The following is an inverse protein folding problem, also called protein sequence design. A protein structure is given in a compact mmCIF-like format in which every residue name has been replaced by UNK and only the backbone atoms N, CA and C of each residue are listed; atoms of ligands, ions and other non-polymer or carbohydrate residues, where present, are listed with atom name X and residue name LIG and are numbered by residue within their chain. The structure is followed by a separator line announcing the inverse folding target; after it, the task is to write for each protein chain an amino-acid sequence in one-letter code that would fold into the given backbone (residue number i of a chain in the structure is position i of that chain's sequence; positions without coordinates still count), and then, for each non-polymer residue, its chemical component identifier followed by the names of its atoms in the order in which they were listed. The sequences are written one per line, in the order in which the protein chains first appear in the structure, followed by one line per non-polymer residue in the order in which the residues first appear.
data_IF_956884405351
#
_entry.id   IF_956884405351
#
_cell.length_a   1.000
_cell.length_b   1.000
_cell.length_c   1.000
_cell.angle_alpha   90.00
_cell.angle_beta   90.00
_cell.angle_gamma   90.00
#
_symmetry.space_group_name_H-M   'P 1'
#
loop_
_entity.id
_entity.type
_entity.pdbx_description
1 polymer ?
#
# COMPACT_ATOMS: atom_id res chain seq x y z
N UNK A 1 -3.21 -3.06 -1.60
CA UNK A 1 -4.43 -1.78 -0.79
C UNK A 1 -5.73 -2.36 -1.59
N UNK A 2 -6.61 -1.99 -0.46
CA UNK A 2 -8.08 -1.99 -0.49
C UNK A 2 -8.39 -1.75 -1.85
N UNK A 3 -8.23 -0.83 -2.61
CA UNK A 3 -9.24 -0.04 -3.58
C UNK A 3 -8.87 -0.51 -4.87
N UNK A 4 -7.59 -1.00 -5.10
CA UNK A 4 -7.00 -1.46 -6.27
C UNK A 4 -5.77 -0.71 -6.96
N UNK A 5 -5.02 -0.74 -7.68
CA UNK A 5 -3.74 -0.24 -7.64
C UNK A 5 -4.15 0.59 -8.94
N UNK A 6 -3.96 1.98 -9.53
CA UNK A 6 -3.90 2.96 -10.52
C UNK A 6 -5.12 3.41 -10.83
N UNK A 7 -6.03 2.90 -9.82
CA UNK A 7 -7.63 3.33 -9.94
C UNK A 7 -7.78 4.53 -9.78
N UNK A 8 -8.38 5.27 -11.45
CA UNK A 8 -9.31 6.99 -11.15
C UNK A 8 -10.42 6.62 -11.38
N UNK A 9 -11.14 7.42 -10.48
CA UNK A 9 -12.71 7.60 -10.83
C UNK A 9 -13.06 8.88 -11.57
N UNK A 10 -14.02 8.71 -12.57
CA UNK A 10 -14.55 10.06 -12.72
C UNK A 10 -16.04 10.09 -12.49
N UNK A 11 -16.85 11.39 -12.21
CA UNK A 11 -17.37 11.74 -12.22
C UNK A 11 -18.23 12.42 -13.32
N UNK A 12 -19.44 12.57 -13.70
CA UNK A 12 -20.30 14.20 -14.26
C UNK A 12 -20.29 15.22 -13.48
N UNK A 13 -19.81 15.98 -13.83
CA UNK A 13 -19.99 17.61 -13.20
C UNK A 13 -20.98 18.45 -14.11
N UNK A 14 -21.00 19.79 -13.57
CA UNK A 14 -21.86 20.97 -14.18
C UNK A 14 -20.58 21.81 -14.74
N UNK A 15 -20.66 21.93 -16.06
CA UNK A 15 -19.59 23.19 -16.67
C UNK A 15 -19.85 24.28 -16.43
N UNK A 16 -18.96 25.02 -15.87
CA UNK A 16 -18.49 26.34 -15.24
C UNK A 16 -18.35 27.13 -16.52
N UNK A 17 -17.87 26.97 -17.43
CA UNK A 17 -17.60 27.88 -18.78
C UNK A 17 -18.49 27.94 -20.03
N UNK A 18 -18.36 28.76 -21.05
CA UNK A 18 -19.59 28.96 -21.86
C UNK A 18 -18.80 28.22 -22.93
N UNK A 19 -19.06 27.23 -24.15
CA UNK A 19 -18.15 27.17 -24.63
C UNK A 19 -19.48 26.27 -26.00
N UNK A 20 -18.31 26.84 -27.49
CA UNK A 20 -18.80 26.89 -28.42
C UNK A 20 -20.43 27.42 -29.10
N UNK A 21 -20.98 27.85 -28.28
CA UNK A 21 -22.41 28.81 -28.37
C UNK A 21 -22.94 28.49 -26.95
N UNK A 22 -22.44 27.62 -26.44
CA UNK A 22 -23.69 26.52 -25.44
C UNK A 22 -23.25 27.24 -24.04
N UNK A 23 -24.39 27.32 -23.37
CA UNK A 23 -24.42 28.34 -22.00
C UNK A 23 -23.96 26.80 -20.70
N UNK A 24 -23.15 27.71 -19.66
CA UNK A 24 -22.51 26.46 -18.70
C UNK A 24 -23.71 26.43 -17.58
N UNK A 25 -22.96 25.73 -16.61
CA UNK A 25 -23.97 24.66 -16.54
C UNK A 25 -24.54 23.49 -16.76
N UNK A 26 -24.45 23.15 -17.53
CA UNK A 26 -24.97 22.34 -18.38
C UNK A 26 -24.30 20.93 -17.38
N UNK A 27 -25.33 19.60 -17.00
CA UNK A 27 -24.43 18.10 -16.80
C UNK A 27 -24.29 17.24 -17.66
N UNK A 28 -22.85 17.18 -17.58
CA UNK A 28 -21.78 16.20 -18.08
C UNK A 28 -22.45 14.66 -17.70
N UNK A 29 -23.32 13.90 -18.48
CA UNK A 29 -24.01 12.25 -18.28
C UNK A 29 -23.32 11.29 -19.17
N UNK A 30 -22.32 10.93 -18.52
CA UNK A 30 -21.85 9.56 -19.86
C UNK A 30 -22.65 8.36 -19.54
N UNK A 31 -22.18 7.58 -20.90
CA UNK A 31 -23.30 6.37 -21.41
C UNK A 31 -22.13 5.32 -21.45
N UNK A 32 -22.57 4.33 -21.31
CA UNK A 32 -21.73 2.83 -21.81
C UNK A 32 -20.69 2.98 -22.64
N UNK A 33 -21.01 3.87 -23.69
CA UNK A 33 -20.46 4.23 -24.96
C UNK A 33 -18.80 4.72 -24.95
N UNK A 34 -18.83 5.96 -23.81
CA UNK A 34 -17.71 6.82 -23.29
C UNK A 34 -16.43 5.87 -23.06
N UNK A 35 -17.13 4.74 -22.29
CA UNK A 35 -16.52 3.72 -21.74
C UNK A 35 -15.48 3.06 -22.89
N UNK A 36 -16.18 3.00 -23.92
CA UNK A 36 -15.53 2.23 -24.99
C UNK A 36 -14.38 3.22 -26.06
N UNK A 37 -15.25 4.48 -26.11
CA UNK A 37 -14.73 5.53 -26.32
C UNK A 37 -13.01 6.15 -25.87
N UNK A 38 -13.14 6.14 -24.64
CA UNK A 38 -11.75 6.09 -23.80
C UNK A 38 -10.97 5.04 -24.51
N UNK A 39 -11.09 4.03 -23.58
CA UNK A 39 -10.21 2.82 -23.85
C UNK A 39 -9.57 2.92 -25.67
N UNK A 40 -10.72 3.25 -26.95
CA UNK A 40 -9.91 2.74 -27.84
C UNK A 40 -9.00 4.64 -28.31
N UNK A 41 -9.36 5.73 -27.78
CA UNK A 41 -8.49 7.11 -28.30
C UNK A 41 -7.37 7.18 -26.98
N UNK A 42 -7.41 6.60 -26.00
CA UNK A 42 -6.43 6.63 -25.19
C UNK A 42 -5.41 5.48 -24.61
N UNK A 43 -4.89 5.17 -25.55
CA UNK A 43 -4.03 3.13 -25.14
C UNK A 43 -3.95 3.41 -24.01
N UNK A 44 -2.88 4.54 -23.34
CA UNK A 44 -2.83 3.94 -21.71
C UNK A 44 -3.68 3.41 -20.58
N UNK A 45 -5.37 3.87 -20.95
CA UNK A 45 -6.23 3.39 -20.42
C UNK A 45 -5.71 1.39 -20.77
N UNK A 46 -6.12 0.88 -19.61
CA UNK A 46 -5.99 -0.89 -20.04
C UNK A 46 -7.30 -1.39 -20.04
N UNK A 47 -7.70 -0.89 -18.78
CA UNK A 47 -9.20 -1.37 -18.04
C UNK A 47 -10.04 -0.17 -18.17
N UNK A 48 -11.65 -0.33 -18.41
CA UNK A 48 -12.60 0.81 -17.84
C UNK A 48 -13.64 0.13 -17.58
N UNK A 49 -14.65 0.88 -16.34
CA UNK A 49 -16.15 0.06 -16.54
C UNK A 49 -16.91 0.98 -16.14
N UNK A 50 -18.17 1.05 -16.12
CA UNK A 50 -19.01 2.00 -15.59
C UNK A 50 -19.28 1.70 -14.39
N UNK A 51 -20.16 2.83 -13.47
CA UNK A 51 -20.48 2.12 -11.99
C UNK A 51 -21.86 2.76 -12.56
N UNK A 52 -22.37 1.81 -12.13
CA UNK A 52 -24.55 2.01 -11.73
C UNK A 52 -24.50 1.51 -10.44
N UNK A 53 -25.46 2.59 -9.73
CA UNK A 53 -25.29 2.26 -8.14
C UNK A 53 -27.00 2.74 -8.07
N UNK A 54 -27.46 1.55 -7.00
CA UNK A 54 -28.98 1.47 -6.28
C UNK A 54 -28.78 1.14 -5.01
N UNK A 55 -30.31 1.43 -4.44
CA UNK A 55 -30.24 0.70 -3.19
C UNK A 55 -31.09 -0.89 -3.65
N UNK A 56 -30.95 -1.84 -3.05
CA UNK A 56 -31.84 -3.06 -3.17
C UNK A 56 -31.79 -3.57 -1.72
N UNK A 57 -33.01 -4.27 -1.71
CA UNK A 57 -33.45 -5.29 -0.24
C UNK A 57 -32.72 -6.74 -0.86
N UNK A 58 -32.37 -7.04 -0.48
CA UNK A 58 -31.75 -8.40 -0.46
C UNK A 58 -32.35 -9.34 0.65
N UNK A 59 -32.61 -10.28 0.49
CA UNK A 59 -33.89 -11.89 0.99
C UNK A 59 -33.00 -12.99 1.22
N UNK A 60 -33.05 -13.42 2.15
CA UNK A 60 -32.76 -15.12 2.06
C UNK A 60 -33.64 -15.52 3.02
N UNK A 61 -34.25 -16.61 3.36
CA UNK A 61 -35.12 -17.47 3.77
C UNK A 61 -35.64 -15.87 4.65
N UNK A 62 -36.09 -16.03 5.87
CA UNK A 62 -36.39 -14.59 6.87
C UNK A 62 -35.52 -13.56 6.95
N UNK A 63 -34.40 -13.46 6.86
CA UNK A 63 -33.50 -11.93 6.97
C UNK A 63 -33.40 -11.41 5.38
N UNK A 64 -33.50 -10.37 6.21
CA UNK A 64 -33.76 -8.78 4.79
C UNK A 64 -32.50 -7.77 5.36
N UNK A 65 -31.49 -7.38 3.85
CA UNK A 65 -30.86 -6.50 4.50
C UNK A 65 -30.77 -5.59 3.22
N UNK A 66 -30.78 -4.59 3.61
CA UNK A 66 -31.02 -2.89 2.67
C UNK A 66 -29.27 -2.88 1.94
N UNK A 67 -29.24 -2.52 0.93
CA UNK A 67 -27.44 -2.72 0.75
C UNK A 67 -27.54 -1.70 -0.77
N UNK A 68 -26.45 -1.08 -0.85
CA UNK A 68 -25.69 -0.92 -2.19
C UNK A 68 -25.68 -1.90 -3.01
N UNK A 69 -26.39 -1.71 -4.19
CA UNK A 69 -26.13 -2.65 -5.59
C UNK A 69 -25.12 -1.51 -6.16
N UNK A 70 -24.12 -2.46 -6.99
CA UNK A 70 -23.42 -1.85 -8.09
C UNK A 70 -23.23 -2.51 -9.00
N UNK A 71 -23.87 -2.35 -10.40
CA UNK A 71 -23.72 -2.30 -11.41
C UNK A 71 -22.92 -2.22 -12.36
N UNK A 72 -21.32 -3.18 -12.93
CA UNK A 72 -20.55 -3.28 -13.01
C UNK A 72 -20.32 -4.47 -14.11
N UNK A 73 -19.52 -4.05 -15.54
CA UNK A 73 -18.70 -4.74 -16.59
C UNK A 73 -17.36 -5.58 -15.67
N UNK A 74 -17.55 -7.01 -16.32
CA UNK A 74 -16.36 -7.88 -15.27
C UNK A 74 -14.74 -7.42 -15.09
N UNK A 75 -14.45 -6.37 -16.40
CA UNK A 75 -13.33 -5.82 -15.89
C UNK A 75 -12.77 -5.01 -14.76
N UNK A 76 -14.44 -4.59 -13.60
CA UNK A 76 -14.19 -4.07 -12.80
C UNK A 76 -13.71 -4.71 -11.72
N UNK A 77 -13.94 -6.03 -11.23
CA UNK A 77 -13.84 -6.82 -10.51
C UNK A 77 -12.19 -6.69 -10.34
N UNK A 78 -11.37 -6.86 -11.68
CA UNK A 78 -9.76 -6.65 -11.40
C UNK A 78 -9.39 -4.80 -11.49
N UNK A 79 -10.04 -4.64 -11.50
CA UNK A 79 -9.36 -3.09 -11.20
C UNK A 79 -9.62 -2.68 -9.59
N UNK A 80 -10.63 -3.53 -9.11
CA UNK A 80 -11.09 -3.06 -7.77
C UNK A 80 -10.57 -4.39 -6.80
N UNK A 81 -10.05 -4.91 -7.22
CA UNK A 81 -9.31 -6.40 -6.49
C UNK A 81 -10.05 -7.50 -6.01
N UNK A 82 -11.04 -7.39 -6.72
CA UNK A 82 -12.41 -7.85 -5.91
C UNK A 82 -12.14 -9.73 -6.10
N UNK A 83 -11.31 -10.17 -5.47
CA UNK A 83 -10.81 -11.93 -5.19
C UNK A 83 -11.81 -12.34 -4.89
N UNK A 84 -12.22 -13.33 -4.96
CA UNK A 84 -13.63 -14.32 -4.37
C UNK A 84 -13.08 -15.18 -3.56
N UNK A 85 -13.68 -15.45 -2.22
CA UNK A 85 -13.13 -16.49 -1.48
C UNK A 85 -14.10 -17.81 -1.75
N UNK A 86 -12.79 -18.89 -1.88
CA UNK A 86 -13.20 -20.62 -1.93
C UNK A 86 -13.20 -20.46 -3.35
N UNK A 87 -14.55 -21.26 -3.91
CA UNK A 87 -14.84 -21.61 -5.16
C UNK A 87 -15.28 -20.92 -5.97
N UNK A 88 -15.79 -19.78 -5.67
CA UNK A 88 -16.68 -18.25 -6.22
C UNK A 88 -15.83 -17.59 -7.67
N UNK A 89 -16.74 -17.16 -7.94
CA UNK A 89 -15.98 -16.26 -9.20
C UNK A 89 -16.46 -14.83 -9.23
N UNK A 90 -16.08 -13.91 -9.81
CA UNK A 90 -16.52 -12.67 -9.82
C UNK A 90 -17.50 -12.69 -11.02
N UNK A 91 -17.94 -11.62 -12.06
CA UNK A 91 -19.14 -11.51 -12.56
C UNK A 91 -18.22 -11.64 -13.81
N UNK A 92 -18.79 -12.43 -15.19
CA UNK A 92 -18.03 -12.88 -16.13
C UNK A 92 -18.47 -11.91 -17.75
N UNK A 93 -18.23 -12.51 -18.53
CA UNK A 93 -18.50 -11.56 -20.07
C UNK A 93 -19.99 -12.24 -20.32
N UNK A 94 -19.93 -13.53 -20.23
CA UNK A 94 -21.34 -13.92 -20.29
C UNK A 94 -22.63 -14.00 -19.28
N UNK A 95 -22.29 -14.03 -18.15
CA UNK A 95 -23.37 -12.76 -17.48
C UNK A 95 -23.74 -11.54 -18.06
N UNK A 96 -22.94 -10.60 -18.59
CA UNK A 96 -23.28 -9.01 -19.25
C UNK A 96 -23.90 -9.13 -20.05
N UNK A 97 -23.70 -10.29 -21.36
CA UNK A 97 -23.98 -10.14 -22.40
C UNK A 97 -25.18 -11.18 -22.30
N UNK A 98 -26.00 -12.15 -21.49
CA UNK A 98 -27.08 -12.82 -21.30
C UNK A 98 -28.00 -11.82 -20.00
N UNK A 99 -27.13 -11.03 -19.50
CA UNK A 99 -28.40 -10.08 -18.69
C UNK A 99 -28.64 -11.41 -17.69
N UNK A 100 -27.63 -12.35 -17.38
CA UNK A 100 -27.92 -13.14 -16.09
C UNK A 100 -28.18 -12.23 -14.66
N UNK A 101 -29.03 -12.79 -14.32
CA UNK A 101 -29.53 -12.96 -12.54
C UNK A 101 -28.66 -13.46 -11.80
N UNK A 102 -27.35 -13.02 -11.96
CA UNK A 102 -25.85 -13.38 -10.69
C UNK A 102 -25.53 -12.50 -9.80
N UNK A 103 -25.27 -12.64 -8.68
CA UNK A 103 -24.89 -11.65 -7.38
C UNK A 103 -23.06 -12.14 -7.12
N UNK A 104 -22.73 -10.87 -6.74
CA UNK A 104 -21.47 -11.16 -5.97
C UNK A 104 -21.54 -10.24 -4.62
N UNK A 105 -21.19 -11.29 -3.52
CA UNK A 105 -21.56 -10.80 -2.52
C UNK A 105 -20.28 -9.63 -1.45
N UNK A 106 -20.31 -8.94 -1.27
CA UNK A 106 -19.23 -8.26 0.04
C UNK A 106 -19.39 -9.64 1.30
N UNK A 107 -18.42 -9.45 1.95
CA UNK A 107 -18.23 -9.99 3.09
C UNK A 107 -19.27 -10.15 4.36
N UNK A 108 -19.62 -9.13 4.55
CA UNK A 108 -20.21 -8.53 5.63
C UNK A 108 -22.01 -9.07 5.27
N UNK A 109 -21.96 -8.81 3.55
CA UNK A 109 -23.63 -9.20 3.68
C UNK A 109 -23.62 -10.59 3.23
N UNK A 110 -22.57 -11.45 3.28
CA UNK A 110 -22.43 -13.15 3.46
C UNK A 110 -22.71 -13.52 4.68
N UNK A 111 -21.86 -12.65 5.78
CA UNK A 111 -22.30 -12.76 7.40
C UNK A 111 -24.12 -12.68 7.83
N UNK A 112 -23.95 -10.92 7.28
CA UNK A 112 -25.70 -10.91 7.71
C UNK A 112 -26.80 -11.77 7.29
N UNK A 113 -27.00 -12.80 5.62
CA UNK A 113 -27.50 -13.21 5.71
C UNK A 113 -28.12 -14.30 5.63
N UNK A 114 -26.13 -15.02 5.52
CA UNK A 114 -26.61 -17.10 5.68
C UNK A 114 -25.52 -16.82 6.93
N UNK A 115 -25.12 -15.89 7.43
CA UNK A 115 -24.64 -16.43 9.15
C UNK A 115 -22.68 -16.55 8.79
N UNK A 116 -21.80 -16.68 9.90
CA UNK A 116 -20.45 -17.21 9.62
C UNK A 116 -20.05 -18.45 8.85
N UNK A 117 -19.35 -18.27 7.98
CA UNK A 117 -18.71 -19.42 8.06
C UNK A 117 -19.32 -20.20 7.19
N UNK A 118 -20.63 -20.10 6.60
CA UNK A 118 -21.33 -20.93 5.59
C UNK A 118 -21.02 -19.92 3.77
N UNK A 119 -20.85 -21.12 3.17
CA UNK A 119 -20.81 -20.77 1.72
C UNK A 119 -21.98 -20.62 1.23
N UNK A 120 -22.62 -19.40 0.75
CA UNK A 120 -23.30 -19.09 0.11
C UNK A 120 -23.75 -19.32 -1.78
N UNK A 121 -22.60 -19.65 -2.15
CA UNK A 121 -22.37 -19.76 -3.64
C UNK A 121 -23.24 -21.12 -4.35
N UNK A 122 -24.10 -20.59 -5.05
CA UNK A 122 -24.64 -21.65 -5.87
C UNK A 122 -25.98 -21.54 -5.22
N UNK A 123 -26.68 -20.86 -4.11
CA UNK A 123 -27.79 -20.72 -3.74
C UNK A 123 -28.68 -19.28 -4.14
N UNK A 124 -29.82 -19.16 -4.40
CA UNK A 124 -30.22 -17.59 -4.22
C UNK A 124 -30.44 -16.90 -3.40
N UNK A 125 -30.68 -15.73 -3.96
CA UNK A 125 -31.15 -14.72 -3.05
C UNK A 125 -32.16 -13.85 -3.89
N UNK A 126 -32.89 -13.39 -2.96
CA UNK A 126 -33.57 -12.44 -4.27
C UNK A 126 -33.75 -10.74 -3.47
N UNK A 127 -33.61 -10.06 -4.89
CA UNK A 127 -32.73 -8.83 -5.13
C UNK A 127 -34.34 -8.22 -5.28
N UNK A 128 -35.10 -7.20 -4.67
CA UNK A 128 -36.14 -6.27 -4.89
C UNK A 128 -37.44 -7.15 -5.54
N UNK A 129 -37.47 -8.99 -4.79
CA UNK A 129 -38.15 -9.80 -5.61
C UNK A 129 -38.20 -10.04 -6.52
N UNK A 130 -36.74 -10.14 -7.05
CA UNK A 130 -36.10 -10.94 -8.43
C UNK A 130 -34.97 -12.02 -7.85
N UNK A 131 -35.30 -13.06 -8.46
CA UNK A 131 -34.48 -14.38 -7.70
C UNK A 131 -32.93 -14.15 -8.52
N UNK A 132 -31.53 -13.97 -7.65
CA UNK A 132 -30.35 -13.95 -8.45
C UNK A 132 -29.48 -15.18 -7.73
N UNK A 133 -28.99 -16.19 -8.73
CA UNK A 133 -28.10 -16.77 -7.71
C UNK A 133 -26.45 -16.31 -7.25
N UNK A 134 -26.29 -16.46 -6.58
CA UNK A 134 -24.50 -16.00 -5.70
C UNK A 134 -23.73 -17.10 -7.03
N UNK A 135 -22.84 -16.34 -7.43
CA UNK A 135 -21.59 -16.54 -7.72
C UNK A 135 -20.67 -16.67 -7.27
N UNK A 136 -20.40 -15.48 -6.20
CA UNK A 136 -18.75 -15.42 -5.66
C UNK A 136 -19.28 -14.40 -4.34
N UNK A 137 -18.44 -14.66 -2.79
CA UNK A 137 -18.07 -13.59 -2.11
C UNK A 137 -16.87 -12.99 -1.90
N UNK A 138 -16.75 -11.65 -1.61
CA UNK A 138 -15.80 -11.41 -1.66
C UNK A 138 -14.81 -11.69 -0.47
N UNK A 139 -13.54 -12.12 -0.43
CA UNK A 139 -12.44 -12.32 0.23
C UNK A 139 -12.28 -11.09 0.87
N UNK A 140 -12.35 -11.38 2.22
CA UNK A 140 -11.78 -10.25 3.41
C UNK A 140 -10.54 -9.07 2.90
N UNK A 141 -10.76 -8.23 2.82
CA UNK A 141 -9.55 -7.50 2.31
C UNK A 141 -10.00 -5.91 3.14
N UNK A 142 -8.31 -5.38 3.57
CA UNK A 142 -8.07 -4.42 4.24
C UNK A 142 -8.69 -3.12 3.25
N UNK A 143 -9.27 -1.97 3.76
CA UNK A 143 -10.21 -1.41 2.58
C UNK A 143 -9.78 0.02 3.30
N UNK A 144 -9.06 0.68 3.48
CA UNK A 144 -8.80 2.20 4.10
C UNK A 144 -9.25 3.54 3.34
N UNK A 145 -9.76 3.50 2.49
CA UNK A 145 -10.55 4.60 1.61
C UNK A 145 -12.01 4.05 0.91
N UNK A 146 -12.74 4.57 0.94
CA UNK A 146 -13.44 4.46 -0.14
C UNK A 146 -14.90 5.67 -0.27
N UNK A 147 -15.32 5.39 -1.72
CA UNK A 147 -16.41 6.92 -2.39
C UNK A 147 -17.90 6.07 -2.14
N UNK A 148 -18.10 4.95 -1.59
CA UNK A 148 -19.68 4.75 -1.27
C UNK A 148 -19.91 3.63 -0.55
N UNK A 149 -18.54 3.73 0.95
CA UNK A 149 -18.94 2.83 1.77
C UNK A 149 -17.84 1.59 1.52
N UNK A 150 -17.58 0.75 2.41
CA UNK A 150 -17.06 -0.41 2.19
C UNK A 150 -17.22 -1.45 1.31
N UNK A 151 -15.80 -2.15 0.54
CA UNK A 151 -16.54 -3.16 -0.58
C UNK A 151 -17.56 -4.05 0.15
N UNK A 152 -16.95 -5.23 1.44
CA UNK A 152 -18.00 -5.84 2.37
C UNK A 152 -19.12 -5.43 2.18
N UNK A 153 -19.67 -4.14 2.72
CA UNK A 153 -20.83 -3.97 2.35
C UNK A 153 -21.68 -3.62 1.03
N UNK A 154 -21.41 -4.16 0.07
CA UNK A 154 -21.89 -4.05 -1.58
C UNK A 154 -22.10 -5.29 -1.75
N UNK A 155 -23.44 -5.48 -2.61
CA UNK A 155 -23.51 -6.36 -3.64
C UNK A 155 -23.35 -6.09 -4.77
N UNK A 156 -22.56 -6.76 -6.18
CA UNK A 156 -22.51 -6.82 -7.34
C UNK A 156 -23.00 -7.53 -8.34
N UNK A 157 -23.80 -6.97 -9.05
CA UNK A 157 -24.91 -7.43 -10.54
C UNK A 157 -23.91 -6.76 -11.80
N UNK A 158 -24.25 -7.58 -12.95
CA UNK A 158 -23.49 -7.17 -14.09
C UNK A 158 -24.24 -5.84 -14.54
N UNK A 159 -24.00 -4.45 -14.94
CA UNK A 159 -24.54 -3.64 -15.62
C UNK A 159 -25.88 -3.84 -16.28
N UNK A 160 -25.67 -4.28 -17.24
CA UNK A 160 -26.93 -4.66 -18.15
C UNK A 160 -27.94 -5.30 -17.41
N UNK A 161 -28.09 -6.03 -16.58
CA UNK A 161 -29.03 -6.67 -15.47
C UNK A 161 -29.50 -5.15 -14.70
N UNK A 162 -28.56 -4.86 -13.93
CA UNK A 162 -28.79 -3.45 -13.26
C UNK A 162 -29.46 -2.35 -14.04
N UNK A 163 -29.21 -2.04 -15.25
CA UNK A 163 -29.96 -1.14 -15.90
C UNK A 163 -31.75 -1.60 -16.58
N UNK A 164 -32.01 -3.05 -16.64
CA UNK A 164 -33.03 -3.90 -16.39
C UNK A 164 -33.55 -3.30 -15.69
N UNK A 165 -33.70 -3.73 -14.31
CA UNK A 165 -34.23 -3.30 -13.03
C UNK A 165 -34.45 -2.24 -12.25
N UNK A 166 -33.30 -1.20 -12.24
CA UNK A 166 -33.40 0.22 -12.09
C UNK A 166 -33.81 1.32 -13.23
N UNK A 167 -33.91 0.64 -14.79
CA UNK A 167 -34.24 1.77 -15.23
C UNK A 167 -33.28 2.45 -15.84
N UNK A 168 -32.10 2.71 -15.34
CA UNK A 168 -31.10 3.89 -15.32
C UNK A 168 -30.54 3.61 -16.59
N UNK A 169 -30.23 5.29 -17.42
CA UNK A 169 -29.99 5.34 -18.98
C UNK A 169 -28.32 5.66 -18.83
N UNK A 170 -28.42 6.16 -17.59
CA UNK A 170 -26.39 6.34 -17.23
C UNK A 170 -25.90 6.24 -16.40
N UNK A 171 -24.74 6.05 -16.33
CA UNK A 171 -23.83 5.46 -15.02
C UNK A 171 -23.69 6.80 -13.99
N UNK A 172 -23.48 6.68 -12.97
CA UNK A 172 -23.28 7.57 -12.12
C UNK A 172 -21.65 7.75 -11.73
N UNK A 173 -20.57 7.23 -12.12
CA UNK A 173 -19.33 7.46 -12.53
C UNK A 173 -18.99 6.24 -13.16
N UNK A 174 -17.50 6.42 -13.85
CA UNK A 174 -16.55 5.36 -14.80
C UNK A 174 -15.81 5.46 -13.73
N UNK A 175 -14.93 4.06 -13.98
CA UNK A 175 -13.84 3.82 -13.48
C UNK A 175 -12.61 3.32 -14.62
N UNK A 176 -11.35 3.99 -14.40
CA UNK A 176 -10.72 3.02 -15.21
C UNK A 176 -9.19 3.34 -14.81
N UNK A 177 -7.96 2.04 -15.20
CA UNK A 177 -7.01 1.60 -14.88
C UNK A 177 -6.18 2.15 -15.94
N UNK A 178 -5.03 3.53 -15.63
CA UNK A 178 -3.78 4.03 -16.36
C UNK A 178 -2.74 2.60 -16.05
N UNK A 179 -2.38 2.09 -17.27
CA UNK A 179 -0.81 1.64 -17.46
C UNK A 179 0.49 2.04 -16.46
N UNK A 180 0.65 3.40 -17.20
CA UNK A 180 1.85 3.78 -16.07
C UNK A 180 1.12 5.13 -15.30
N UNK A 181 1.78 4.87 -13.49
CA UNK A 181 1.09 5.76 -12.63
C UNK A 181 1.61 7.02 -13.57
N UNK A 182 3.10 6.86 -13.53
CA UNK A 182 3.63 8.43 -14.11
C UNK A 182 2.74 9.46 -14.81
N UNK A 183 2.20 9.05 -16.16
CA UNK A 183 1.38 9.22 -16.88
C UNK A 183 -0.05 9.72 -16.35
N UNK A 184 -0.81 9.39 -15.47
CA UNK A 184 -1.96 9.72 -15.15
C UNK A 184 -2.26 11.03 -14.96
N UNK A 185 -1.41 12.06 -14.78
CA UNK A 185 -1.73 12.94 -15.06
C UNK A 185 -2.38 13.88 -16.30
N UNK A 186 -1.15 13.26 -17.42
CA UNK A 186 -1.43 13.38 -18.87
C UNK A 186 -2.70 12.52 -19.61
N UNK A 187 -3.28 11.36 -18.88
CA UNK A 187 -4.05 10.40 -19.16
C UNK A 187 -5.30 11.41 -18.65
N UNK A 188 -5.87 11.77 -17.71
CA UNK A 188 -6.59 12.76 -17.22
C UNK A 188 -6.98 14.46 -18.37
N UNK A 189 -6.02 15.05 -18.34
CA UNK A 189 -5.69 16.21 -19.67
C UNK A 189 -6.60 15.35 -20.95
N UNK A 190 -6.11 14.10 -21.26
CA UNK A 190 -6.65 13.81 -22.87
C UNK A 190 -8.03 13.09 -22.58
N UNK A 191 -8.53 12.71 -20.78
CA UNK A 191 -10.19 12.56 -20.53
C UNK A 191 -10.75 13.88 -21.02
N UNK A 192 -10.15 15.02 -20.26
CA UNK A 192 -10.70 15.99 -20.75
C UNK A 192 -11.13 16.41 -21.61
N UNK A 193 -10.26 16.17 -22.81
CA UNK A 193 -10.13 16.40 -24.43
C UNK A 193 -11.49 15.65 -25.08
N UNK A 194 -11.13 14.54 -24.88
CA UNK A 194 -12.21 13.53 -25.22
C UNK A 194 -13.09 13.68 -24.95
N UNK A 195 -13.51 13.68 -23.44
CA UNK A 195 -15.13 14.19 -23.32
C UNK A 195 -15.41 15.73 -23.81
N UNK A 196 -14.88 16.41 -23.47
CA UNK A 196 -15.05 17.65 -23.40
C UNK A 196 -15.35 17.91 -25.14
N UNK A 197 -14.56 17.02 -25.83
CA UNK A 197 -15.03 17.23 -27.92
C UNK A 197 -16.89 16.59 -27.79
N UNK A 198 -17.06 15.31 -27.10
CA UNK A 198 -18.57 14.48 -27.39
C UNK A 198 -19.48 15.78 -26.40
N UNK A 199 -19.10 16.05 -25.39
CA UNK A 199 -20.20 17.08 -24.63
C UNK A 199 -19.49 18.23 -24.83
N UNK A 200 -19.37 18.91 -25.46
CA UNK A 200 -19.28 20.18 -26.04
C UNK A 200 -19.14 20.94 -24.74
N UNK A 201 -18.39 20.80 -24.41
CA UNK A 201 -17.40 21.43 -22.84
C UNK A 201 -15.56 22.02 -23.38
N UNK A 202 -15.29 23.06 -22.64
CA UNK A 202 -13.81 23.25 -22.61
C UNK A 202 -12.82 22.64 -21.66
N UNK A 203 -11.73 21.51 -22.63
CA UNK A 203 -10.99 20.77 -21.99
C UNK A 203 -10.24 21.67 -20.58
N UNK A 204 -10.46 23.03 -20.08
CA UNK A 204 -9.74 23.45 -19.27
C UNK A 204 -11.29 23.92 -18.14
N UNK A 205 -12.29 23.24 -18.46
CA UNK A 205 -13.26 23.48 -17.52
C UNK A 205 -13.02 22.47 -16.87
N UNK A 206 -12.44 22.86 -15.43
CA UNK A 206 -12.27 21.75 -14.17
C UNK A 206 -13.76 21.17 -13.75
N UNK A 207 -14.81 21.78 -13.65
CA UNK A 207 -16.20 21.69 -12.92
C UNK A 207 -16.92 20.79 -14.20
N UNK A 208 -16.14 20.49 -15.31
CA UNK A 208 -17.35 19.79 -16.20
C UNK A 208 -17.06 18.16 -15.57
N UNK A 209 -16.24 17.98 -15.16
CA UNK A 209 -15.35 16.31 -14.48
C UNK A 209 -14.88 16.48 -13.42
N UNK A 210 -15.19 15.48 -12.47
CA UNK A 210 -15.10 15.57 -11.18
C UNK A 210 -13.82 14.25 -11.06
N UNK A 211 -12.32 14.22 -11.27
CA UNK A 211 -11.39 13.07 -11.20
C UNK A 211 -10.67 13.18 -9.64
N UNK A 212 -11.03 11.68 -9.23
CA UNK A 212 -10.35 11.46 -8.23
C UNK A 212 -9.30 10.08 -8.71
N UNK A 213 -7.61 10.93 -8.84
CA UNK A 213 -7.11 9.70 -9.13
C UNK A 213 -6.52 9.01 -7.88
N UNK A 214 -6.03 8.13 -7.72
CA UNK A 214 -5.72 7.22 -6.10
C UNK A 214 -4.57 7.43 -6.41
N UNK A 215 -3.34 7.23 -7.46
CA UNK A 215 -2.59 7.61 -7.67
C UNK A 215 -1.64 8.89 -7.24
N UNK A 216 -2.62 10.30 -7.23
CA UNK A 216 -2.11 11.22 -7.33
C UNK A 216 -2.07 11.43 -5.33
N UNK A 217 -2.92 11.21 -4.76
CA UNK A 217 -3.14 10.92 -2.87
C UNK A 217 -1.97 10.42 -2.99
N UNK A 218 -1.37 9.58 -3.38
CA UNK A 218 -0.29 8.89 -2.70
C UNK A 218 1.44 9.38 -3.39
N UNK A 219 0.98 10.00 -4.25
CA UNK A 219 2.47 10.97 -4.81
C UNK A 219 2.10 11.98 -3.87
N UNK A 220 1.15 12.97 -3.81
CA UNK A 220 1.39 14.10 -2.75
C UNK A 220 1.83 13.68 -1.28
N UNK A 221 1.67 12.55 -0.57
CA UNK A 221 2.41 11.94 0.59
C UNK A 221 3.58 11.64 0.50
N UNK A 222 4.18 11.04 -0.67
CA UNK A 222 5.62 10.30 -1.02
C UNK A 222 6.38 11.49 -0.43
N UNK A 223 7.00 12.75 -1.02
CA UNK A 223 7.72 13.54 -0.38
C UNK A 223 7.63 13.61 1.01
N UNK A 224 6.71 13.42 1.90
CA UNK A 224 6.42 14.00 3.36
C UNK A 224 6.60 13.04 4.01
N UNK A 225 6.40 11.29 3.59
CA UNK A 225 6.92 10.24 4.05
C UNK A 225 8.83 9.82 3.55
N UNK A 226 9.01 10.46 2.47
CA UNK A 226 10.77 10.35 2.25
C UNK A 226 11.30 11.20 2.90
N UNK A 227 10.99 12.22 3.55
CA UNK A 227 11.30 13.61 4.07
C UNK A 227 11.37 13.20 6.08
N UNK A 228 10.25 12.20 6.08
CA UNK A 228 10.44 11.24 7.52
C UNK A 228 10.79 10.27 7.77
N UNK A 229 11.03 9.50 6.24
CA UNK A 229 12.44 8.77 6.64
C UNK A 229 13.66 9.08 7.03
N UNK A 230 13.83 9.92 5.99
CA UNK A 230 15.56 10.43 6.33
C UNK A 230 15.33 11.05 7.72
N UNK A 231 14.32 11.72 7.68
CA UNK A 231 14.22 12.21 9.58
C UNK A 231 14.77 11.29 10.52
N UNK A 232 14.09 9.96 10.18
CA UNK A 232 14.60 9.08 10.98
C UNK A 232 15.59 8.20 10.75
N UNK A 233 16.07 8.73 10.03
CA UNK A 233 17.58 7.81 9.50
C UNK A 233 18.63 8.49 10.04
N UNK A 234 18.75 10.11 10.04
CA UNK A 234 19.09 11.06 10.76
C UNK A 234 19.57 10.60 12.30
N UNK A 235 18.58 10.52 12.71
CA UNK A 235 18.55 9.72 14.18
C UNK A 235 18.80 8.71 14.84
N UNK A 236 18.70 7.77 13.85
CA UNK A 236 19.28 6.79 13.99
C UNK A 236 20.87 6.93 13.57
N UNK A 237 21.41 7.34 13.00
CA UNK A 237 22.80 7.38 12.59
C UNK A 237 23.42 8.02 13.84
N UNK A 238 22.87 9.27 14.73
CA UNK A 238 23.10 9.92 15.76
C UNK A 238 23.21 9.09 16.89
N UNK A 239 22.15 8.18 17.25
CA UNK A 239 22.40 7.01 18.01
C UNK A 239 23.06 6.32 18.07
N UNK A 240 23.88 6.08 16.91
CA UNK A 240 25.05 4.90 16.42
C UNK A 240 26.19 5.28 16.89
N UNK A 241 26.18 6.91 16.27
CA UNK A 241 27.47 7.13 16.68
C UNK A 241 27.93 7.81 18.33
N UNK A 242 26.72 8.08 18.86
CA UNK A 242 26.89 8.14 20.43
C UNK A 242 27.10 6.53 21.29
N UNK A 243 26.44 5.44 20.09
CA UNK A 243 27.03 3.75 21.01
C UNK A 243 28.20 4.01 20.42
N UNK A 244 28.86 4.47 19.72
CA UNK A 244 30.26 3.95 19.20
C UNK A 244 31.21 4.70 19.97
N UNK A 245 31.06 5.77 20.68
CA UNK A 245 31.73 6.76 20.99
C UNK A 245 31.86 6.02 22.55
N UNK A 246 30.38 5.56 23.13
CA UNK A 246 30.53 4.58 24.29
C UNK A 246 31.25 3.36 23.92
N UNK A 247 30.83 2.63 23.05
CA UNK A 247 32.45 1.90 22.70
C UNK A 247 33.73 1.87 22.83
N UNK A 248 34.00 2.94 22.16
CA UNK A 248 35.52 3.03 22.16
C UNK A 248 35.82 3.63 23.64
N UNK A 249 35.04 4.62 23.94
CA UNK A 249 35.66 4.77 26.08
C UNK A 249 35.35 3.65 26.37
N UNK A 250 34.91 2.57 26.44
CA UNK A 250 34.84 1.42 27.16
C UNK A 250 36.37 0.49 26.76
N UNK A 251 36.40 0.71 25.24
CA UNK A 251 38.10 -0.30 25.08
C UNK A 251 39.33 0.76 25.29
N UNK A 252 39.17 2.26 25.76
CA UNK A 252 40.16 3.01 25.93
C UNK A 252 40.59 2.31 27.31
N UNK A 253 39.53 2.35 28.33
CA UNK A 253 39.24 1.35 29.44
C UNK A 253 39.93 0.43 29.89
N UNK A 254 39.54 -0.86 28.72
CA UNK A 254 39.84 -1.67 28.76
C UNK A 254 41.57 -1.86 28.50
N UNK A 255 41.99 -1.43 27.64
CA UNK A 255 43.24 -1.15 27.26
C UNK A 255 44.27 -0.54 28.10
N UNK A 256 43.97 0.59 29.17
CA UNK A 256 44.38 1.20 30.00
C UNK A 256 44.79 -0.31 30.91
N UNK A 257 43.63 -0.90 31.61
CA UNK A 257 43.43 -1.90 32.58
C UNK A 257 44.66 -3.20 32.06
N UNK A 258 44.48 -3.60 30.84
CA UNK A 258 44.98 -4.23 30.38
C UNK A 258 46.26 -3.82 29.70
N UNK A 259 47.28 -2.85 29.80
CA UNK A 259 48.51 -2.37 29.67
C UNK A 259 49.44 -3.42 30.02
N UNK A 260 50.25 -3.76 30.73
CA UNK A 260 51.28 -4.94 31.80
C UNK A 260 50.59 -6.09 30.77
N UNK A 261 49.50 -6.46 30.27
CA UNK A 261 49.27 -8.17 29.51
C UNK A 261 49.53 -7.54 28.02
N UNK A 262 49.19 -6.25 27.94
CA UNK A 262 49.54 -6.02 26.67
C UNK A 262 51.15 -5.70 26.73
N UNK A 263 52.22 -4.91 27.25
CA UNK A 263 53.69 -4.87 27.39
C UNK A 263 54.40 -6.25 27.29
N UNK A 264 53.66 -7.16 27.98
CA UNK A 264 54.06 -8.47 28.36
C UNK A 264 54.27 -9.40 26.72
N UNK A 265 52.83 -9.46 26.04
CA UNK A 265 53.24 -10.26 24.85
C UNK A 265 53.93 -9.48 23.74
N UNK A 266 53.56 -7.86 23.74
CA UNK A 266 55.12 -6.86 22.66
C UNK A 266 56.60 -7.35 23.01
N UNK A 267 56.81 -7.98 24.55
CA UNK A 267 58.10 -8.15 24.60
C UNK A 267 58.47 -9.35 24.45
N UNK A 268 57.56 -10.00 24.13
CA UNK A 268 57.80 -12.06 24.03
C UNK A 268 57.24 -11.99 22.52
N UNK A 269 57.43 -10.62 21.50
CA UNK A 269 57.65 -10.87 20.13
C UNK A 269 56.17 -10.31 19.36
N UNK A 270 55.12 -9.94 20.19
CA UNK A 270 53.75 -9.64 19.35
C UNK A 270 54.15 -8.50 19.01
N UNK A 271 53.69 -8.36 17.38
CA UNK A 271 53.75 -7.20 16.57
C UNK A 271 52.90 -6.58 16.51
N UNK A 272 53.20 -4.86 16.73
CA UNK A 272 51.89 -4.13 16.72
C UNK A 272 51.06 -3.72 15.95
N UNK A 273 51.15 -4.68 14.90
CA UNK A 273 49.78 -5.39 14.07
C UNK A 273 48.83 -5.97 14.82
N UNK A 274 49.72 -7.32 15.53
CA UNK A 274 48.91 -7.88 16.21
C UNK A 274 47.45 -7.76 17.33
N UNK A 275 48.65 -6.84 17.97
CA UNK A 275 48.18 -5.86 19.08
C UNK A 275 46.71 -5.25 18.28
N UNK A 276 46.75 -4.40 17.26
CA UNK A 276 45.75 -3.38 16.64
C UNK A 276 44.50 -4.80 16.56
N UNK A 277 44.94 -6.00 15.82
CA UNK A 277 43.95 -6.20 15.35
C UNK A 277 43.17 -7.09 16.29
N UNK A 278 44.24 -7.75 17.08
CA UNK A 278 42.95 -8.19 18.81
C UNK A 278 42.22 -7.55 19.13
N UNK A 279 42.53 -5.88 19.55
CA UNK A 279 41.93 -5.10 20.01
C UNK A 279 40.68 -4.51 19.24
N UNK A 280 40.60 -4.13 17.91
CA UNK A 280 39.99 -4.33 16.47
C UNK A 280 38.80 -5.35 16.62
N UNK A 281 38.81 -6.49 16.64
CA UNK A 281 38.26 -7.77 16.55
C UNK A 281 37.89 -8.19 17.88
N UNK A 282 38.09 -7.45 19.16
CA UNK A 282 37.01 -7.28 20.74
C UNK A 282 36.06 -6.47 20.70
N UNK A 283 36.11 -5.13 19.82
CA UNK A 283 35.57 -4.06 19.67
C UNK A 283 34.38 -4.56 18.49
N UNK A 284 34.71 -5.02 17.67
CA UNK A 284 33.53 -6.17 16.56
C UNK A 284 32.23 -6.83 17.06
N UNK A 285 33.25 -7.97 17.73
CA UNK A 285 32.53 -8.99 18.96
C UNK A 285 31.50 -7.91 19.61
N UNK A 286 32.21 -6.82 20.27
CA UNK A 286 31.57 -6.75 21.55
C UNK A 286 30.04 -5.48 20.39
N UNK A 287 30.16 -5.15 19.31
CA UNK A 287 29.37 -4.93 18.64
C UNK A 287 28.26 -5.22 17.99
N UNK A 288 29.13 -6.17 17.18
CA UNK A 288 28.10 -7.42 16.94
C UNK A 288 27.27 -8.31 17.83
N UNK A 289 27.49 -8.45 19.08
CA UNK A 289 27.00 -9.81 19.93
C UNK A 289 25.32 -7.60 20.15
N UNK A 290 25.82 -6.57 20.37
CA UNK A 290 24.88 -5.35 20.71
C UNK A 290 23.95 -5.55 19.23
N UNK A 291 24.49 -6.02 18.30
CA UNK A 291 23.68 -5.37 16.97
C UNK A 291 22.69 -6.68 16.82
N UNK A 292 23.05 -8.18 17.22
CA UNK A 292 22.34 -9.27 17.21
C UNK A 292 21.06 -8.93 18.10
N UNK A 293 21.33 -8.97 19.43
CA UNK A 293 20.40 -8.51 20.63
C UNK A 293 19.28 -7.45 20.46
N UNK A 294 20.02 -6.45 19.75
CA UNK A 294 19.01 -5.14 18.95
C UNK A 294 18.44 -5.70 17.60
N UNK A 295 18.90 -6.43 16.90
CA UNK A 295 17.91 -7.12 15.75
C UNK A 295 16.68 -7.78 15.91
N UNK A 296 17.04 -9.29 17.41
CA UNK A 296 15.93 -9.75 18.14
C UNK A 296 15.01 -9.21 18.54
N UNK A 297 15.71 -7.99 19.87
CA UNK A 297 14.09 -7.00 20.04
C UNK A 297 13.60 -6.55 18.65
N UNK A 298 14.15 -5.84 17.86
CA UNK A 298 13.05 -4.92 16.12
C UNK A 298 12.40 -6.13 16.10
N UNK A 299 12.94 -7.24 15.79
CA UNK A 299 11.54 -8.68 15.75
C UNK A 299 10.64 -9.11 16.20
N UNK A 300 10.97 -9.03 17.61
CA UNK A 300 10.06 -8.97 18.78
C UNK A 300 9.33 -7.82 18.18
N UNK A 301 9.82 -6.87 18.07
CA UNK A 301 8.17 -5.73 18.28
C UNK A 301 7.33 -6.21 16.38
N UNK A 302 8.26 -5.92 15.67
CA UNK A 302 7.29 -6.51 14.26
C UNK A 302 6.39 -7.44 14.90
N UNK A 303 6.88 -8.42 15.63
CA UNK A 303 5.78 -9.57 15.71
C UNK A 303 4.36 -9.14 16.40
N UNK A 304 4.83 -8.11 17.52
CA UNK A 304 4.01 -8.30 18.88
C UNK A 304 3.00 -6.54 18.27
N UNK A 305 3.57 -5.99 17.57
CA UNK A 305 3.07 -4.67 16.69
C UNK A 305 1.82 -5.35 16.37
N UNK A 306 1.19 -6.48 15.06
CA UNK A 306 0.08 -6.84 15.21
C UNK A 306 -0.95 -6.82 16.39
N UNK A 307 -0.55 -7.46 17.17
CA UNK A 307 -1.64 -7.81 17.99
C UNK A 307 -2.20 -6.39 19.08
N UNK A 308 -1.74 -5.42 18.50
CA UNK A 308 -2.15 -4.06 19.43
C UNK A 308 -3.55 -3.05 18.52
N UNK A 309 -3.74 -4.06 17.17
CA UNK A 309 -4.58 -4.03 16.16
C UNK A 309 -4.61 -2.08 15.59
N UNK A 310 -2.93 -1.56 15.58
CA UNK A 310 -2.99 -0.52 15.27
C UNK A 310 -2.33 -0.20 13.74
N UNK A 311 -2.55 -1.54 12.85
CA UNK A 311 -2.08 -1.94 12.03
C UNK A 311 -3.15 -1.17 10.88
N UNK A 312 -4.21 -1.22 11.54
CA UNK A 312 -5.12 -0.54 10.46
C UNK A 312 -5.07 0.72 10.28
N UNK A 313 -4.61 1.66 11.19
CA UNK A 313 -3.86 3.18 11.12
C UNK A 313 -2.36 3.70 10.62
N UNK A 314 -2.13 2.72 11.08
CA UNK A 314 -0.42 3.21 10.85
C UNK A 314 0.48 1.94 9.61
N UNK A 315 -0.45 1.18 9.57
CA UNK A 315 0.22 -0.35 8.47
C UNK A 315 1.37 -0.81 9.45
N UNK A 316 1.28 -2.34 9.24
CA UNK A 316 2.30 -3.16 10.05
C UNK A 316 3.56 -2.84 9.59
N UNK A 317 4.46 -2.65 10.32
CA UNK A 317 5.88 -2.78 10.86
C UNK A 317 6.45 -4.34 9.52
N UNK A 318 7.04 -3.67 8.88
CA UNK A 318 7.78 -4.87 7.60
C UNK A 318 9.49 -4.50 8.04
N UNK A 319 10.28 -5.52 8.42
CA UNK A 319 12.03 -5.33 8.47
C UNK A 319 12.62 -5.80 6.89
N UNK A 320 11.99 -5.12 6.09
CA UNK A 320 13.21 -5.21 5.08
C UNK A 320 14.28 -6.32 5.06
N UNK A 321 14.82 -7.07 3.89
CA UNK A 321 15.99 -7.45 3.82
C UNK A 321 17.24 -6.63 3.75
N UNK A 322 17.11 -5.43 2.48
CA UNK A 322 18.08 -4.30 2.33
C UNK A 322 18.15 -3.38 3.43
N UNK A 323 17.16 -3.31 4.08
CA UNK A 323 17.77 -2.44 5.90
C UNK A 323 18.30 -3.15 7.01
N UNK A 324 18.44 -4.61 6.82
CA UNK A 324 18.83 -5.02 7.58
C UNK A 324 20.56 -5.36 7.11
N UNK A 325 20.91 -5.65 5.86
CA UNK A 325 22.29 -5.21 5.33
C UNK A 325 21.99 -4.13 5.83
N UNK A 326 21.89 -2.83 5.15
CA UNK A 326 22.30 -1.76 5.39
C UNK A 326 22.87 -1.58 7.32
N UNK A 327 21.78 -2.30 8.22
CA UNK A 327 22.09 -1.88 9.24
C UNK A 327 23.58 -2.25 9.82
N UNK A 328 23.51 -3.57 9.46
CA UNK A 328 24.76 -4.34 9.83
C UNK A 328 26.03 -3.64 9.17
N UNK A 329 26.25 -2.51 8.04
CA UNK A 329 27.24 -2.45 7.05
C UNK A 329 27.57 -1.40 8.05
N UNK A 330 26.53 -0.48 8.26
CA UNK A 330 26.51 0.56 9.53
C UNK A 330 27.33 0.51 11.06
N UNK A 331 26.46 -0.43 11.31
CA UNK A 331 27.04 -1.17 12.90
C UNK A 331 28.30 -1.49 12.65
N UNK A 332 29.09 -2.46 11.79
CA UNK A 332 29.88 -2.64 11.08
C UNK A 332 31.17 -1.62 10.85
N UNK A 333 30.70 -0.72 10.71
CA UNK A 333 31.60 0.51 10.23
C UNK A 333 31.84 1.30 11.61
N UNK A 334 30.79 1.48 12.60
CA UNK A 334 30.88 1.91 13.83
C UNK A 334 31.83 0.72 14.84
N UNK A 335 31.58 -0.28 14.57
CA UNK A 335 32.41 -0.80 15.29
C UNK A 335 33.83 -0.86 15.12
N UNK A 336 34.24 -0.79 13.75
CA UNK A 336 35.88 -0.29 13.42
C UNK A 336 36.43 1.02 13.66
N UNK A 337 35.67 1.90 13.43
CA UNK A 337 35.70 3.21 13.60
C UNK A 337 36.36 3.16 15.78
N UNK A 338 34.77 3.08 16.52
CA UNK A 338 35.27 2.78 17.61
C UNK A 338 36.28 1.46 18.10
N UNK A 339 36.81 1.26 18.02
CA UNK A 339 38.13 -0.47 17.91
C UNK A 339 39.10 0.33 17.27
N UNK A 340 39.23 1.12 16.15
CA UNK A 340 40.52 1.63 15.46
C UNK A 340 41.86 2.68 16.61
N UNK A 341 40.76 3.72 17.14
CA UNK A 341 41.45 4.39 17.65
C UNK A 341 42.13 3.92 19.20
N UNK A 342 41.02 3.05 20.40
CA UNK A 342 42.43 2.25 21.00
C UNK A 342 43.26 1.80 20.65
N UNK A 343 42.64 0.80 19.67
CA UNK A 343 43.54 -0.43 19.18
C UNK A 343 45.02 0.32 18.86
N UNK A 344 44.98 1.71 18.17
CA UNK A 344 46.18 2.46 17.51
C UNK A 344 46.83 2.93 19.16
N UNK A 345 46.17 3.42 20.11
CA UNK A 345 46.79 3.63 20.94
C UNK A 345 47.74 2.63 21.62
N UNK A 346 47.22 1.24 22.01
CA UNK A 346 47.69 -0.23 22.53
C UNK A 346 48.55 -0.51 21.68
N UNK A 347 48.88 -0.27 20.47
CA UNK A 347 50.20 -1.14 19.60
C UNK A 347 50.51 0.45 19.72
N UNK A 348 50.91 1.56 19.65
CA UNK A 348 51.75 2.18 20.53
C UNK A 348 52.80 2.10 21.77
N UNK A 349 52.15 1.72 22.79
CA UNK A 349 52.80 1.50 23.86
C UNK A 349 54.24 0.93 23.88
N UNK A 350 54.93 1.42 24.84
CA UNK A 350 56.43 1.37 24.73
C UNK A 350 56.15 -0.20 26.12
N UNK A 351 56.98 -1.51 25.56
CA UNK A 351 56.75 -2.82 26.02
C UNK A 351 57.35 -2.25 27.72
N UNK A 352 58.76 -1.56 27.75
CA UNK A 352 59.42 -0.97 29.15
C UNK A 352 58.80 -0.73 29.91
N UNK A 353 57.86 0.74 29.64
CA UNK A 353 57.24 0.96 30.36
C UNK A 353 55.55 0.19 30.92
N UNK A 354 55.17 -0.43 29.73
CA UNK A 354 53.64 -0.99 30.53
C UNK A 354 54.40 -1.68 31.16
N UNK A 355 55.53 -1.96 31.45
CA UNK A 355 55.45 -3.34 32.11
C UNK A 355 56.10 -3.03 33.37
N UNK A 356 56.10 -1.20 33.87
CA UNK A 356 56.37 -0.83 35.18
C UNK A 356 55.12 -0.06 35.53
N UNK A 357 54.23 0.06 34.58
CA UNK A 357 52.49 0.38 35.46
C UNK A 357 51.98 -1.10 35.51
#
# INVERSE_FOLDING_TARGET
MGLGERLVIVWGGKTALPFKGLPKGRLVRFTDDDIDMLKREIPEITMASPEYAGMGMLTYGKKTVSQNVIGVKPEWGSVRNMIPEGSGRFLDEIDLEYRKRVIFLGTDIRTDLFGEGIDPVGKYVTLRGTPFLVVGVLKQKDQNSSYRGRDARKVYIPCTTFKTMWGHTYPENMIYQVADPARSQRVEEEVFKVLGRKYSFDPKDEQALWIWDTNDSLSEWRPFFEGFRIFLGIIGVFTLIVGGIGTANIMYVVVKERTREIGVKMAMGATRAHIMFQIIIESLLITAMGGFFGFFIAKFFEKVFPLLKLGEYVGDPVISPKTVIVAIAIIGSIGLVAGFFPARRAAGLNPVEALKA
#
